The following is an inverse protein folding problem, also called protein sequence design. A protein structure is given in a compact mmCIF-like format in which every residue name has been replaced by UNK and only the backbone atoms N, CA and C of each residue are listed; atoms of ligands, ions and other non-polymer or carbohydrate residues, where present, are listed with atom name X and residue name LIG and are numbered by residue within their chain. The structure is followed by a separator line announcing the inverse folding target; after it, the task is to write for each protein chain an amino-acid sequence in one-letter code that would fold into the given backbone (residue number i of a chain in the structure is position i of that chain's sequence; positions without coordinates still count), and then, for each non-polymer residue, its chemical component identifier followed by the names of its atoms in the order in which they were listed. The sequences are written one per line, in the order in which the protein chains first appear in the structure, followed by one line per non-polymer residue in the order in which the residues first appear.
data_IF_865209243439
#
_entry.id   IF_865209243439
#
_cell.length_a   1.000
_cell.length_b   1.000
_cell.length_c   1.000
_cell.angle_alpha   90.00
_cell.angle_beta   90.00
_cell.angle_gamma   90.00
#
_symmetry.space_group_name_H-M   'P 1'
#
loop_
_entity.id
_entity.type
_entity.pdbx_description
1 polymer ?
#
# COMPACT_ATOMS: atom_id res chain seq x y z
N UNK A 1 5.83 -17.34 -24.75
CA UNK A 1 5.42 -16.86 -24.21
C UNK A 1 6.14 -16.01 -23.19
N UNK A 2 6.58 -14.70 -23.26
CA UNK A 2 7.91 -14.04 -22.05
C UNK A 2 6.30 -13.80 -20.69
N UNK A 3 6.66 -14.51 -19.69
CA UNK A 3 5.85 -14.05 -18.64
C UNK A 3 6.10 -12.52 -18.48
N UNK A 4 5.40 -11.69 -17.80
CA UNK A 4 4.97 -10.70 -17.33
C UNK A 4 5.59 -10.85 -15.87
N UNK A 5 7.16 -9.86 -15.75
CA UNK A 5 7.76 -10.04 -14.89
C UNK A 5 7.10 -9.44 -13.51
N UNK A 6 6.18 -8.41 -13.82
CA UNK A 6 5.42 -7.55 -12.66
C UNK A 6 3.93 -7.96 -12.85
N UNK A 7 3.55 -7.89 -11.54
CA UNK A 7 1.89 -7.79 -11.41
C UNK A 7 1.53 -6.41 -11.67
N UNK A 8 0.03 -7.07 -12.23
CA UNK A 8 -0.77 -5.81 -12.22
C UNK A 8 -2.05 -6.44 -11.61
N UNK A 9 -2.59 -5.21 -10.68
CA UNK A 9 -3.41 -5.55 -9.66
C UNK A 9 -4.58 -5.80 -10.44
N UNK A 10 -5.72 -6.96 -9.92
CA UNK A 10 -7.22 -7.07 -10.25
C UNK A 10 -7.48 -6.69 -9.39
N UNK A 11 -8.57 -5.54 -9.90
CA UNK A 11 -9.19 -4.44 -9.05
C UNK A 11 -10.63 -4.50 -9.13
N UNK A 12 -10.93 -4.99 -8.51
CA UNK A 12 -12.34 -5.71 -8.43
C UNK A 12 -13.00 -5.38 -7.16
N UNK A 13 -14.13 -4.11 -6.95
CA UNK A 13 -14.48 -3.60 -5.95
C UNK A 13 -15.79 -4.38 -5.03
N UNK A 14 -15.25 -4.83 -4.16
CA UNK A 14 -16.50 -5.95 -3.45
C UNK A 14 -15.90 -7.42 -3.37
N UNK A 15 -14.67 -7.26 -3.79
CA UNK A 15 -13.56 -8.66 -3.80
C UNK A 15 -12.09 -8.00 -2.62
N UNK A 16 -11.16 -7.39 -4.12
CA UNK A 16 -9.95 -7.13 -3.96
C UNK A 16 -10.01 -5.48 -3.29
N UNK A 17 -11.00 -4.74 -3.55
CA UNK A 17 -11.47 -3.35 -2.74
C UNK A 17 -12.78 -3.28 -1.86
N UNK A 18 -12.33 -3.64 -0.72
CA UNK A 18 -13.77 -4.01 0.49
C UNK A 18 -14.02 -2.43 1.01
N UNK A 19 -15.19 -1.82 0.78
CA UNK A 19 -15.46 -0.81 1.55
C UNK A 19 -15.71 -1.28 3.23
N UNK A 20 -15.48 -0.44 3.95
CA UNK A 20 -15.37 -0.27 5.74
C UNK A 20 -15.93 0.68 6.02
N UNK A 21 -17.17 0.70 6.43
CA UNK A 21 -17.99 2.05 7.44
C UNK A 21 -17.77 2.11 8.87
N UNK A 22 -17.01 2.80 9.09
CA UNK A 22 -17.01 3.49 11.17
C UNK A 22 -17.83 4.94 11.40
N UNK A 23 -17.60 5.11 12.19
CA UNK A 23 -18.74 6.28 12.76
C UNK A 23 -17.74 7.33 12.20
N UNK A 24 -16.66 7.81 11.96
CA UNK A 24 -16.45 8.63 11.06
C UNK A 24 -16.30 8.62 9.30
N UNK A 25 -17.01 7.69 9.32
CA UNK A 25 -17.53 7.85 7.80
C UNK A 25 -16.77 6.26 7.04
N UNK A 26 -16.98 6.11 5.59
CA UNK A 26 -16.37 5.27 4.82
C UNK A 26 -14.67 5.28 4.06
N UNK A 27 -14.04 3.94 4.65
CA UNK A 27 -12.77 3.95 4.40
C UNK A 27 -12.70 2.74 3.37
N UNK A 28 -11.83 2.06 3.01
CA UNK A 28 -11.37 1.11 1.94
C UNK A 28 -10.42 0.24 2.63
N UNK A 29 -10.53 -1.13 2.19
CA UNK A 29 -9.41 -1.78 2.59
C UNK A 29 -9.38 -2.63 1.05
N UNK A 30 -7.75 -3.01 0.98
CA UNK A 30 -7.01 -3.14 -0.72
C UNK A 30 -6.29 -4.11 -0.05
N UNK A 31 -6.78 -4.93 -1.15
CA UNK A 31 -6.32 -6.85 -0.34
C UNK A 31 -4.32 -6.67 -1.44
N UNK A 32 -3.90 -7.74 -1.54
CA UNK A 32 -2.58 -7.99 -2.05
C UNK A 32 -2.58 -8.09 -3.82
N UNK A 33 -3.55 -8.49 -4.35
CA UNK A 33 -4.23 -8.89 -5.29
C UNK A 33 -4.46 -7.84 -6.45
N UNK A 34 -4.74 -6.64 -5.97
CA UNK A 34 -5.00 -5.23 -5.99
C UNK A 34 -4.06 -4.88 -6.46
N UNK A 35 -3.16 -5.00 -5.79
CA UNK A 35 -1.37 -3.67 -5.97
C UNK A 35 -0.91 -4.45 -6.42
N UNK A 36 -0.13 -2.92 -7.64
CA UNK A 36 0.82 -3.36 -8.30
C UNK A 36 2.63 -3.56 -8.10
N UNK A 37 3.07 -4.34 -8.31
CA UNK A 37 3.92 -5.16 -7.58
C UNK A 37 5.07 -5.37 -8.62
N UNK A 38 6.28 -4.48 -8.36
CA UNK A 38 7.09 -4.84 -9.63
C UNK A 38 8.26 -6.13 -8.71
N UNK A 39 8.30 -6.95 -9.33
CA UNK A 39 8.83 -8.62 -9.56
C UNK A 39 7.75 -9.54 -9.51
N UNK A 40 6.42 -8.70 -9.24
CA UNK A 40 5.45 -9.47 -8.30
C UNK A 40 5.05 -10.93 -9.45
N UNK A 41 5.32 -10.48 -10.57
CA UNK A 41 4.44 -11.64 -11.42
C UNK A 41 6.01 -12.83 -11.79
N UNK A 42 6.79 -13.04 -10.64
CA UNK A 42 8.13 -13.41 -10.72
C UNK A 42 8.29 -14.80 -9.23
N UNK A 43 7.66 -15.47 -9.59
CA UNK A 43 7.98 -16.72 -8.14
C UNK A 43 8.86 -16.80 -7.61
N UNK A 44 10.23 -16.10 -8.03
CA UNK A 44 11.50 -16.45 -7.25
C UNK A 44 11.29 -15.41 -6.62
N UNK A 45 11.02 -13.92 -6.90
CA UNK A 45 11.16 -12.48 -5.83
C UNK A 45 9.82 -12.52 -4.95
N UNK A 46 8.39 -12.63 -5.57
CA UNK A 46 7.26 -12.92 -4.57
C UNK A 46 6.30 -13.91 -4.95
N UNK A 47 5.80 -14.18 -3.44
CA UNK A 47 4.71 -15.12 -4.00
C UNK A 47 3.14 -13.93 -3.56
N UNK A 48 2.46 -13.77 -4.68
CA UNK A 48 1.32 -13.19 -4.66
C UNK A 48 0.23 -14.32 -4.42
N UNK A 49 -0.93 -13.73 -3.53
CA UNK A 49 -2.09 -14.87 -3.66
C UNK A 49 -2.50 -15.44 -5.32
N UNK A 50 -3.18 -16.05 -5.60
CA UNK A 50 -3.80 -16.35 -6.46
C UNK A 50 -5.41 -16.25 -6.46
N UNK A 51 -6.02 -16.25 -5.38
CA UNK A 51 -7.36 -15.58 -4.68
C UNK A 51 -7.44 -14.78 -4.73
N UNK A 52 -8.68 -14.22 -4.17
CA UNK A 52 -8.75 -12.76 -4.07
C UNK A 52 -8.35 -12.44 -2.60
N UNK A 53 -8.56 -13.54 -1.30
CA UNK A 53 -7.66 -13.45 0.41
C UNK A 53 -6.44 -13.77 0.05
N UNK A 54 -5.84 -13.20 0.43
CA UNK A 54 -4.25 -14.13 1.16
C UNK A 54 -3.24 -12.51 0.67
N UNK A 55 -2.39 -12.88 1.93
CA UNK A 55 -0.98 -11.80 1.51
C UNK A 55 -0.02 -12.03 0.55
N UNK A 56 0.89 -10.36 0.19
CA UNK A 56 1.50 -10.97 -1.08
C UNK A 56 3.39 -11.39 -0.14
N UNK A 57 3.81 -12.02 -0.26
CA UNK A 57 5.34 -12.72 0.58
C UNK A 57 6.08 -11.85 -0.36
N UNK A 58 6.95 -11.52 -0.04
CA UNK A 58 8.21 -10.85 -0.82
C UNK A 58 9.18 -11.93 -0.55
N UNK A 59 9.96 -12.63 -1.24
CA UNK A 59 10.91 -13.42 -1.23
C UNK A 59 12.50 -13.07 -1.24
N UNK A 60 12.48 -12.07 -1.98
CA UNK A 60 13.67 -11.34 -2.03
C UNK A 60 13.76 -10.67 -3.55
N UNK A 61 13.99 -9.29 -2.88
CA UNK A 61 14.33 -8.18 -4.21
C UNK A 61 15.75 -6.95 -3.72
N UNK A 62 16.21 -6.53 -4.65
CA UNK A 62 17.15 -5.40 -4.15
C UNK A 62 16.23 -4.14 -4.53
N UNK A 63 15.28 -3.87 -5.17
CA UNK A 63 14.12 -2.96 -5.76
C UNK A 63 12.46 -3.26 -5.03
N UNK A 64 12.15 -2.94 -4.27
CA UNK A 64 10.88 -3.07 -3.55
C UNK A 64 10.28 -1.77 -4.10
N UNK A 65 9.19 -1.95 -4.85
CA UNK A 65 8.16 -1.08 -5.26
C UNK A 65 6.53 -1.61 -5.48
N UNK A 66 6.02 -1.33 -4.64
CA UNK A 66 4.93 -1.47 -4.46
C UNK A 66 3.75 -0.74 -4.35
N UNK A 67 2.85 -0.50 -5.48
CA UNK A 67 1.78 0.64 -5.45
C UNK A 67 0.41 0.09 -5.63
N UNK A 68 -0.96 1.31 -5.95
CA UNK A 68 -2.16 0.87 -6.12
C UNK A 68 -2.50 2.34 -6.27
N UNK A 69 -3.38 2.51 -6.53
CA UNK A 69 -4.78 3.59 -6.65
C UNK A 69 -6.07 3.52 -5.98
N UNK A 70 -6.78 4.56 -6.02
CA UNK A 70 -8.12 4.55 -5.63
C UNK A 70 -8.69 5.38 -6.44
N UNK A 71 -10.14 5.96 -6.74
CA UNK A 71 -10.70 7.00 -7.29
C UNK A 71 -11.13 7.52 -6.34
N UNK A 72 -10.56 9.11 -6.30
CA UNK A 72 -11.17 9.71 -5.55
C UNK A 72 -12.40 10.12 -5.19
N UNK A 73 -13.42 10.05 -5.97
CA UNK A 73 -14.66 9.85 -6.31
C UNK A 73 -15.54 8.64 -4.98
N UNK A 74 -14.55 8.10 -4.52
CA UNK A 74 -14.94 6.74 -3.56
C UNK A 74 -14.61 8.01 -1.59
N UNK A 75 -13.94 8.67 -2.38
CA UNK A 75 -13.80 9.31 -0.92
C UNK A 75 -14.93 10.90 -0.82
N UNK A 76 -15.01 10.96 0.87
CA UNK A 76 -15.88 12.26 0.84
C UNK A 76 -14.76 13.57 0.38
N UNK A 77 -15.27 14.53 0.19
CA UNK A 77 -14.81 15.87 -0.21
C UNK A 77 -14.24 15.97 1.52
N UNK A 78 -13.32 17.09 0.83
CA UNK A 78 -13.09 18.15 2.53
C UNK A 78 -12.91 17.50 3.74
N UNK A 79 -12.26 15.93 3.35
CA UNK A 79 -12.16 15.46 4.51
C UNK A 79 -10.68 14.94 4.64
N UNK A 80 -10.21 14.61 5.56
CA UNK A 80 -9.11 13.80 5.94
C UNK A 80 -8.92 12.32 6.00
N UNK A 81 -8.24 11.56 5.52
CA UNK A 81 -8.19 9.96 5.37
C UNK A 81 -6.42 9.51 6.20
N UNK A 82 -6.14 8.44 6.32
CA UNK A 82 -5.08 8.02 6.43
C UNK A 82 -5.03 6.87 5.35
N UNK A 83 -3.83 6.33 4.93
CA UNK A 83 -3.13 5.45 4.35
C UNK A 83 -1.93 4.85 4.91
N UNK A 84 -1.88 3.39 4.90
CA UNK A 84 -1.46 2.43 5.73
C UNK A 84 -1.48 1.46 5.28
N UNK A 85 -0.33 0.51 5.40
CA UNK A 85 -0.08 -0.81 5.29
C UNK A 85 -0.22 -1.83 6.83
N UNK A 86 -0.97 -2.91 5.96
CA UNK A 86 -0.81 -3.78 7.49
C UNK A 86 -0.03 -4.93 6.76
N UNK A 87 1.20 -5.22 8.09
CA UNK A 87 2.54 -5.86 7.12
C UNK A 87 2.75 -7.10 8.28
N UNK A 88 3.52 -8.16 8.69
CA UNK A 88 4.37 -8.41 9.02
C UNK A 88 5.64 -8.85 8.71
N UNK A 89 6.89 -9.56 9.21
CA UNK A 89 8.02 -10.33 9.09
C UNK A 89 7.82 -11.58 9.50
N UNK A 90 8.91 -12.26 8.30
CA UNK A 90 8.65 -13.72 8.30
C UNK A 90 9.98 -14.02 9.33
N UNK A 91 9.83 -15.25 9.95
CA UNK A 91 11.36 -15.55 10.88
C UNK A 91 12.56 -15.32 9.88
N UNK A 92 12.62 -15.51 8.63
CA UNK A 92 14.26 -15.64 7.46
C UNK A 92 13.88 -13.95 7.18
N UNK A 93 13.74 -13.11 7.45
CA UNK A 93 13.22 -11.60 7.14
C UNK A 93 14.94 -11.05 6.90
N UNK A 94 15.10 -11.13 6.24
CA UNK A 94 17.02 -10.33 6.04
C UNK A 94 17.14 -8.99 5.28
N UNK A 95 17.74 -7.75 5.46
CA UNK A 95 18.46 -7.44 4.74
C UNK A 95 17.72 -5.39 4.80
N UNK A 96 17.39 -5.60 5.89
CA UNK A 96 15.93 -4.30 6.32
C UNK A 96 17.14 -3.50 7.37
N UNK A 97 18.11 -4.08 7.90
CA UNK A 97 19.09 -2.90 8.71
C UNK A 97 19.40 -1.79 7.68
N UNK A 98 19.27 -0.74 8.78
CA UNK A 98 19.59 0.53 7.63
C UNK A 98 18.96 0.82 6.36
N UNK A 99 17.85 0.45 5.69
CA UNK A 99 17.05 0.18 4.80
C UNK A 99 15.53 0.72 5.13
N UNK A 100 15.08 1.65 5.79
CA UNK A 100 14.05 1.85 6.04
C UNK A 100 12.93 2.31 5.01
N UNK A 101 11.56 1.82 4.83
CA UNK A 101 10.49 1.87 3.86
C UNK A 101 9.92 3.01 3.65
N UNK A 102 9.58 3.23 2.41
CA UNK A 102 8.86 4.81 2.08
C UNK A 102 7.31 4.63 1.58
N UNK A 103 6.69 5.36 2.36
CA UNK A 103 5.60 5.46 2.17
C UNK A 103 4.98 6.25 1.07
N UNK A 104 4.30 6.61 0.05
CA UNK A 104 4.06 7.63 -0.61
C UNK A 104 2.62 7.69 -0.36
N UNK A 105 1.32 8.73 -0.50
CA UNK A 105 0.34 9.24 -1.62
C UNK A 105 0.15 10.24 -1.73
N UNK A 106 -0.32 10.37 -3.35
CA UNK A 106 -0.35 11.38 -3.72
C UNK A 106 -1.74 11.58 -4.38
N UNK A 107 -2.28 13.04 -4.23
CA UNK A 107 -4.07 13.12 -3.88
C UNK A 107 -4.20 14.28 -5.17
N UNK A 108 -4.72 13.66 -6.54
CA UNK A 108 -4.73 14.63 -7.62
C UNK A 108 -3.07 15.26 -7.89
N UNK A 109 -3.29 15.56 -9.04
CA UNK A 109 -2.71 16.87 -9.66
C UNK A 109 -1.21 16.12 -9.44
N UNK A 110 -0.20 16.91 -8.47
CA UNK A 110 1.16 16.92 -8.28
C UNK A 110 1.30 16.89 -7.13
N UNK A 111 0.55 16.78 -5.89
CA UNK A 111 0.76 16.51 -4.62
C UNK A 111 1.44 15.49 -4.23
N UNK A 112 2.17 15.57 -3.44
CA UNK A 112 2.92 14.35 -2.94
C UNK A 112 3.08 14.10 -1.59
N UNK A 113 2.84 12.96 -0.62
CA UNK A 113 3.16 13.23 0.90
C UNK A 113 4.10 12.01 1.19
N UNK A 114 5.09 12.14 1.80
CA UNK A 114 5.97 10.98 2.41
C UNK A 114 6.18 10.71 3.46
N UNK A 115 6.25 9.60 3.76
CA UNK A 115 6.01 8.87 5.69
C UNK A 115 7.62 7.89 5.04
N UNK A 116 8.44 7.70 6.09
CA UNK A 116 9.15 6.33 6.45
C UNK A 116 8.66 5.56 7.69
N UNK A 117 9.43 4.46 7.27
CA UNK A 117 9.21 3.60 8.72
C UNK A 117 10.03 2.33 9.00
N UNK A 118 11.00 2.17 9.94
CA UNK A 118 11.71 1.58 9.94
C UNK A 118 11.28 0.12 10.31
N UNK A 119 10.89 -1.29 9.84
CA UNK A 119 10.72 -2.55 9.78
C UNK A 119 12.02 -3.29 10.04
N UNK A 120 13.10 -3.33 10.43
CA UNK A 120 13.82 -4.11 11.24
C UNK A 120 13.44 -3.90 12.60
N UNK A 121 14.32 -5.53 12.65
CA UNK A 121 13.89 -5.68 14.08
C UNK A 121 12.35 -5.86 14.96
N UNK A 122 11.41 -6.12 13.76
CA UNK A 122 10.29 -6.28 14.12
C UNK A 122 10.66 -7.91 14.50
N UNK A 123 9.12 -8.44 15.47
CA UNK A 123 8.86 -9.67 15.63
C UNK A 123 8.45 -10.61 14.86
N UNK A 124 8.65 -11.50 14.32
CA UNK A 124 8.49 -12.38 13.38
C UNK A 124 7.05 -12.96 13.37
N UNK A 125 5.88 -12.92 12.70
CA UNK A 125 4.86 -13.41 12.41
C UNK A 125 3.60 -12.29 13.14
N UNK A 126 4.22 -11.33 13.89
CA UNK A 126 3.49 -10.47 14.01
C UNK A 126 3.02 -9.14 13.61
N UNK A 127 1.88 -8.81 13.70
CA UNK A 127 1.35 -7.44 12.36
C UNK A 127 1.62 -6.41 12.91
N UNK A 128 1.79 -5.73 12.09
CA UNK A 128 1.76 -4.21 12.71
C UNK A 128 1.49 -2.87 11.02
N UNK A 129 1.16 -2.24 11.33
CA UNK A 129 0.72 -0.52 10.87
C UNK A 129 2.25 -0.03 10.11
N UNK A 130 2.10 0.15 8.92
CA UNK A 130 2.98 1.69 8.57
C UNK A 130 2.53 2.25 7.53
N UNK A 131 2.81 3.78 7.46
CA UNK A 131 3.39 4.40 8.47
C UNK A 131 2.08 4.03 9.40
N UNK A 132 2.34 4.87 10.48
CA UNK A 132 1.30 5.12 11.86
C UNK A 132 0.52 6.04 11.10
N UNK A 133 0.66 7.68 10.80
CA UNK A 133 0.03 8.45 10.36
C UNK A 133 0.18 8.96 9.38
N UNK A 134 0.30 8.57 7.89
CA UNK A 134 0.22 8.71 6.39
C UNK A 134 -1.17 9.80 5.99
N UNK A 135 -1.44 11.26 6.32
CA UNK A 135 -2.65 11.82 6.26
C UNK A 135 -2.52 12.47 4.95
N UNK A 136 -4.16 12.45 4.80
CA UNK A 136 -4.14 13.21 3.52
C UNK A 136 -5.85 13.62 3.47
N UNK A 137 -5.85 15.01 2.87
CA UNK A 137 -6.78 15.57 2.58
C UNK A 137 -7.54 15.56 1.42
N UNK A 138 -8.57 14.87 0.97
CA UNK A 138 -9.14 15.55 -0.27
C UNK A 138 -10.00 16.75 -0.39
N UNK A 139 -9.77 17.33 -1.22
CA UNK A 139 -10.33 18.39 -1.18
C UNK A 139 -11.56 18.97 -2.53
N UNK A 140 -12.31 19.00 -2.44
CA UNK A 140 -13.50 18.92 -3.43
C UNK A 140 -12.88 19.79 -5.10
N UNK A 141 -11.85 19.90 -4.94
CA UNK A 141 -11.10 20.38 -6.28
C UNK A 141 -10.80 19.21 -6.66
N UNK A 142 -10.24 18.49 -5.36
CA UNK A 142 -9.52 16.92 -6.75
C UNK A 142 -10.29 16.31 -7.12
N UNK A 143 -11.56 16.42 -6.91
CA UNK A 143 -12.35 15.76 -7.75
C UNK A 143 -12.71 15.89 -8.77
N UNK A 144 -12.19 16.75 -9.43
CA UNK A 144 -12.76 18.10 -10.77
C UNK A 144 -11.33 17.96 -11.50
N UNK A 145 -10.37 17.80 -10.98
CA UNK A 145 -9.14 17.73 -11.64
C UNK A 145 -9.19 16.25 -12.67
N UNK A 146 -8.58 16.23 -13.82
CA UNK A 146 -7.89 15.12 -15.12
C UNK A 146 -7.61 13.94 -14.19
N UNK A 147 -7.00 14.07 -12.96
CA UNK A 147 -6.33 12.75 -12.11
C UNK A 147 -7.05 12.56 -10.86
N UNK A 148 -8.82 12.00 -11.19
CA UNK A 148 -9.21 11.75 -10.03
C UNK A 148 -8.90 10.54 -9.18
N UNK A 149 -7.58 10.33 -8.76
CA UNK A 149 -6.94 8.69 -8.10
C UNK A 149 -5.88 9.46 -6.92
N UNK A 150 -6.21 8.88 -6.17
CA UNK A 150 -5.40 8.59 -5.02
C UNK A 150 -4.52 7.78 -5.52
N UNK A 151 -2.88 8.11 -5.45
CA UNK A 151 -2.02 6.77 -5.92
C UNK A 151 -1.18 7.03 -4.27
N UNK A 152 -0.79 5.67 -3.63
CA UNK A 152 -0.11 5.20 -2.94
C UNK A 152 0.55 4.25 -3.24
N UNK A 153 2.05 4.03 -2.14
CA UNK A 153 3.15 3.12 -2.61
C UNK A 153 4.04 3.26 -1.59
N UNK A 154 4.64 1.95 -1.64
CA UNK A 154 5.66 1.73 -0.39
C UNK A 154 7.07 1.25 -1.47
N UNK A 155 8.19 1.68 -0.94
CA UNK A 155 9.20 1.63 -1.38
C UNK A 155 10.82 1.70 -1.19
N UNK A 156 11.39 0.47 -1.28
CA UNK A 156 12.74 0.81 -0.88
C UNK A 156 13.80 0.43 -2.40
N UNK A 157 13.91 1.31 -2.91
CA UNK A 157 14.52 1.47 -4.09
C UNK A 157 16.04 2.09 -4.01
N UNK A 158 16.58 2.63 -3.09
CA UNK A 158 17.73 3.57 -3.44
C UNK A 158 18.75 3.00 -2.63
N UNK A 159 18.93 1.96 -2.02
CA UNK A 159 19.84 1.17 -1.24
C UNK A 159 20.60 -0.10 -2.17
N UNK A 160 19.37 -0.45 -3.08
CA UNK A 160 20.24 -1.39 -4.02
C UNK A 160 20.42 -2.92 -3.26
N UNK A 161 20.17 -2.87 -2.03
CA UNK A 161 20.40 -4.13 -0.79
C UNK A 161 19.45 -5.02 -0.92
N UNK A 162 19.40 -6.67 -1.29
CA UNK A 162 18.53 -7.43 -1.26
C UNK A 162 18.32 -7.71 0.50
N UNK A 163 16.91 -7.74 0.01
CA UNK A 163 16.08 -7.84 1.35
C UNK A 163 14.87 -8.70 1.15
N UNK A 164 14.37 -9.73 2.08
CA UNK A 164 13.35 -10.40 1.87
C UNK A 164 12.76 -10.49 3.21
N UNK A 165 11.36 -11.42 3.22
CA UNK A 165 10.54 -11.89 4.22
C UNK A 165 9.73 -10.57 4.74
N UNK A 166 9.31 -9.90 3.92
CA UNK A 166 8.39 -8.67 4.11
C UNK A 166 6.75 -9.75 3.26
N UNK A 167 5.68 -9.55 4.61
CA UNK A 167 4.33 -9.77 4.26
C UNK A 167 3.80 -8.77 4.23
N UNK A 168 2.84 -8.57 3.17
CA UNK A 168 1.70 -7.37 2.96
C UNK A 168 0.55 -8.03 3.05
N UNK A 169 -0.28 -7.48 3.83
CA UNK A 169 -1.50 -8.27 4.57
C UNK A 169 -3.07 -7.17 3.41
N UNK A 170 -2.53 -6.36 3.37
CA UNK A 170 -3.55 -5.34 3.35
C UNK A 170 -3.20 -3.83 3.36
N UNK A 171 -3.86 -2.86 2.54
CA UNK A 171 -3.71 -1.39 2.35
C UNK A 171 -4.61 -1.06 3.01
N UNK A 172 -4.90 -0.09 4.38
CA UNK A 172 -6.04 0.42 4.57
C UNK A 172 -5.87 1.87 4.08
N UNK A 173 -7.34 3.01 3.71
CA UNK A 173 -7.76 4.26 3.53
C UNK A 173 -8.74 4.35 4.41
N UNK A 174 -8.54 5.15 5.57
CA UNK A 174 -9.48 5.24 6.61
C UNK A 174 -9.58 6.98 6.99
N UNK A 175 -11.19 6.92 7.23
CA UNK A 175 -11.03 8.67 7.78
C UNK A 175 -10.74 8.47 9.12
N UNK A 176 -9.82 9.94 9.01
CA UNK A 176 -9.57 10.40 10.62
C UNK A 176 -10.61 11.22 11.50
N UNK A 177 -10.52 10.71 12.35
CA UNK A 177 -11.65 10.86 13.26
C UNK A 177 -11.75 12.56 13.90
N UNK A 178 -12.98 13.53 13.85
CA UNK A 178 -12.83 14.94 13.79
C UNK A 178 -12.89 15.87 13.13
N UNK A 179 -12.68 15.31 11.72
CA UNK A 179 -12.29 15.73 10.12
C UNK A 179 -13.58 16.61 9.56
N UNK A 180 -14.42 16.98 10.12
CA UNK A 180 -15.32 17.76 9.09
C UNK A 180 -15.32 18.91 8.75
N UNK A 181 -15.69 19.84 7.79
CA UNK A 181 -15.03 21.05 7.01
C UNK A 181 -15.82 21.99 8.27
#
# INVERSE_FOLDING_TARGET
MASQSHQKGSRDFGKTIIQITGPDGNGFKIKPKALDIIWGGDPRYWKVPDSDDGPAELLQVCWLEVSGWLELSKLAADKTYKVSFKVSMKPDAFGWSGSPVYLMAKVGGNKFIWKSANISGKPPGEEFIIPEDLKFTVKAADLITGDAKLNFGLYEIWRGRWKGGLVIHEVEISPVPGTTP
#
